data_IF_325218257644
#
_entry.id   IF_325218257644
#
_cell.length_a   1.000
_cell.length_b   1.000
_cell.length_c   1.000
_cell.angle_alpha   90.00
_cell.angle_beta   90.00
_cell.angle_gamma   90.00
#
_symmetry.space_group_name_H-M   'P 1'
#
loop_
_entity.id
_entity.type
_entity.pdbx_description
1 polymer ?
#
# COMPACT_ATOMS: atom_id res chain seq x y z
N UNK A 1 -9.44 -7.83 5.09
CA UNK A 1 -8.28 -7.22 5.55
C UNK A 1 -8.28 -7.44 6.96
N UNK A 2 -6.94 -7.90 7.28
CA UNK A 2 -7.29 -8.01 9.31
C UNK A 2 -6.85 -6.94 9.81
N UNK A 3 -7.13 -6.77 11.39
CA UNK A 3 -7.06 -5.41 12.06
C UNK A 3 -5.81 -5.75 13.37
N UNK A 4 -4.89 -5.08 13.57
CA UNK A 4 -4.28 -5.55 14.86
C UNK A 4 -3.65 -4.26 15.82
N UNK A 5 -3.15 -3.76 16.85
CA UNK A 5 -2.36 -3.04 17.29
C UNK A 5 -0.90 -3.20 17.38
N UNK A 6 -0.29 -1.96 17.49
CA UNK A 6 1.40 -1.64 17.30
C UNK A 6 2.09 -3.06 17.91
N UNK A 7 1.76 -3.03 19.23
CA UNK A 7 1.32 -4.38 20.28
C UNK A 7 1.74 -5.24 20.08
N UNK A 8 0.09 -5.96 19.84
CA UNK A 8 0.26 -7.54 19.41
C UNK A 8 0.71 -7.35 17.54
N UNK A 9 1.46 -6.66 16.77
CA UNK A 9 2.60 -6.76 15.68
C UNK A 9 3.83 -7.00 16.60
N UNK A 10 4.30 -6.25 17.27
CA UNK A 10 5.71 -6.58 18.07
C UNK A 10 5.52 -8.11 18.69
N UNK A 11 4.75 -8.64 19.15
CA UNK A 11 4.71 -9.82 19.75
C UNK A 11 4.78 -10.72 18.42
N UNK A 12 3.76 -10.82 17.39
CA UNK A 12 3.65 -11.21 16.75
C UNK A 12 4.44 -11.64 15.52
N UNK A 13 5.37 -10.64 15.00
CA UNK A 13 5.79 -10.44 13.55
C UNK A 13 6.60 -11.67 12.94
N UNK A 14 7.17 -12.29 13.58
CA UNK A 14 7.95 -13.15 13.30
C UNK A 14 7.43 -14.26 12.56
N UNK A 15 6.43 -15.01 12.99
CA UNK A 15 5.66 -16.15 12.33
C UNK A 15 4.49 -15.55 11.93
N UNK A 16 4.17 -14.83 11.47
CA UNK A 16 3.02 -14.08 10.87
C UNK A 16 3.00 -14.39 9.16
N UNK A 17 2.39 -15.27 8.59
CA UNK A 17 2.19 -14.99 7.44
C UNK A 17 1.43 -13.95 6.69
N UNK A 18 1.81 -13.56 5.86
CA UNK A 18 0.79 -12.14 5.29
C UNK A 18 0.17 -12.33 4.43
N UNK A 19 -0.86 -13.54 3.95
CA UNK A 19 -1.52 -13.85 3.58
C UNK A 19 -2.65 -12.73 2.99
N UNK A 20 -2.67 -11.95 3.71
CA UNK A 20 -3.82 -10.41 3.61
C UNK A 20 -3.08 -9.16 4.25
N UNK A 21 -3.58 -8.00 3.81
CA UNK A 21 -3.08 -6.89 3.93
C UNK A 21 -3.94 -6.70 5.32
N UNK A 22 -2.90 -6.09 6.46
CA UNK A 22 -2.96 -6.29 8.07
C UNK A 22 -3.17 -4.41 8.26
N UNK A 23 -4.21 -3.76 8.61
CA UNK A 23 -3.88 -2.02 9.51
C UNK A 23 -3.44 -2.23 10.52
N UNK A 24 -2.62 -1.71 10.46
CA UNK A 24 -1.93 -1.41 12.51
C UNK A 24 -2.82 -0.69 13.23
N UNK A 25 -3.06 -0.24 14.15
CA UNK A 25 -3.80 0.59 15.01
C UNK A 25 -2.82 1.07 16.24
N UNK A 26 -2.76 2.15 16.14
CA UNK A 26 -2.06 2.63 17.58
C UNK A 26 -3.17 3.94 18.11
N UNK A 27 -3.37 4.09 20.07
CA UNK A 27 -4.26 4.43 20.24
C UNK A 27 -5.57 4.78 19.82
N UNK A 28 -6.71 4.10 19.15
CA UNK A 28 -7.46 4.38 18.80
C UNK A 28 -7.69 4.52 16.72
N UNK A 29 -6.06 5.04 16.22
CA UNK A 29 -6.35 5.48 14.88
C UNK A 29 -5.48 4.45 13.88
N UNK A 30 -5.56 4.54 12.66
CA UNK A 30 -4.91 3.95 11.77
C UNK A 30 -3.59 4.25 11.43
N UNK A 31 -2.86 3.79 11.78
CA UNK A 31 -1.15 4.40 11.53
C UNK A 31 -0.86 3.77 9.95
N UNK A 32 -1.05 2.66 10.01
CA UNK A 32 -0.33 2.19 8.43
C UNK A 32 -0.84 0.54 8.14
N UNK A 33 -0.78 0.37 7.17
CA UNK A 33 -0.94 -1.19 6.41
C UNK A 33 0.22 -1.82 6.25
N UNK A 34 -0.07 -2.93 6.79
CA UNK A 34 1.26 -4.25 6.62
C UNK A 34 0.81 -4.82 4.92
N UNK A 35 1.80 -4.69 3.98
CA UNK A 35 1.48 -5.37 3.36
C UNK A 35 2.47 -6.53 2.58
N UNK A 36 2.21 -7.42 1.46
CA UNK A 36 3.32 -8.30 1.13
C UNK A 36 3.96 -7.15 0.41
N UNK A 37 5.52 -7.21 -0.10
CA UNK A 37 6.52 -6.73 -0.50
C UNK A 37 6.42 -6.46 -2.18
N UNK A 38 6.02 -7.63 -2.57
CA UNK A 38 5.96 -7.96 -3.89
C UNK A 38 4.68 -7.18 -4.39
N UNK A 39 3.74 -7.44 -3.51
CA UNK A 39 2.11 -6.63 -4.01
C UNK A 39 2.23 -5.50 -3.66
N UNK A 40 3.05 -4.65 -2.70
CA UNK A 40 3.67 -3.42 -2.61
C UNK A 40 4.06 -2.75 -4.18
N UNK A 41 4.91 -3.56 -4.36
CA UNK A 41 5.94 -2.54 -5.68
C UNK A 41 4.61 -2.76 -6.50
N UNK A 42 4.01 -4.25 -7.01
CA UNK A 42 3.30 -4.19 -7.95
C UNK A 42 2.19 -2.53 -8.05
N UNK A 43 1.53 -2.89 -7.20
CA UNK A 43 0.63 -1.38 -6.86
C UNK A 43 1.42 -0.20 -6.94
N UNK A 44 2.46 0.57 -6.17
CA UNK A 44 3.51 1.38 -7.03
C UNK A 44 3.93 1.62 -8.86
N UNK A 45 4.02 0.10 -9.34
CA UNK A 45 4.54 0.51 -10.35
C UNK A 45 3.52 0.49 -11.75
N UNK A 46 1.96 -0.31 -11.22
CA UNK A 46 0.74 0.37 -11.39
C UNK A 46 0.40 1.78 -11.94
N UNK A 47 0.60 2.34 -10.40
CA UNK A 47 0.22 3.53 -10.25
C UNK A 47 1.24 4.72 -11.25
N UNK A 48 2.69 4.40 -11.02
CA UNK A 48 3.46 5.09 -12.00
C UNK A 48 3.31 5.19 -13.01
N UNK A 49 2.55 3.72 -13.74
CA UNK A 49 2.12 3.84 -15.11
C UNK A 49 1.05 4.83 -15.40
N UNK A 50 0.29 4.77 -14.78
CA UNK A 50 -1.03 5.31 -14.71
C UNK A 50 -0.95 6.67 -14.60
N UNK A 51 0.28 7.06 -13.96
CA UNK A 51 0.47 8.62 -14.16
C UNK A 51 1.04 8.78 -15.19
N UNK A 52 1.84 8.10 -15.61
CA UNK A 52 2.72 8.10 -16.77
C UNK A 52 1.72 8.70 -18.30
N UNK A 53 0.67 7.42 -17.99
CA UNK A 53 -0.27 7.70 -19.17
C UNK A 53 -1.67 9.19 -19.24
N UNK A 54 -1.67 9.66 -18.05
CA UNK A 54 -2.42 10.47 -17.73
C UNK A 54 -1.30 11.87 -18.16
N UNK A 55 -0.37 12.03 -18.04
CA UNK A 55 0.71 13.00 -18.40
C UNK A 55 0.60 12.80 -19.86
N UNK A 56 0.41 11.88 -20.19
CA UNK A 56 0.66 11.60 -22.07
C UNK A 56 -0.15 12.32 -22.36
N UNK A 57 -1.50 12.19 -22.27
CA UNK A 57 -3.08 12.84 -22.91
C UNK A 57 -3.11 13.94 -22.34
N UNK A 58 -2.66 14.33 -21.04
CA UNK A 58 -2.58 16.23 -21.02
C UNK A 58 -1.41 16.77 -22.29
N UNK A 59 -0.50 15.73 -22.29
CA UNK A 59 0.71 16.72 -23.32
C UNK A 59 0.32 16.63 -25.07
N UNK A 60 -0.56 16.03 -25.35
CA UNK A 60 -1.07 15.70 -26.21
C UNK A 60 -2.51 16.75 -26.43
N UNK A 61 -2.97 16.74 -25.66
CA UNK A 61 -4.13 17.59 -25.63
C UNK A 61 -3.56 19.45 -25.29
N UNK A 62 -2.66 19.87 -24.99
CA UNK A 62 -2.04 21.03 -25.06
C UNK A 62 -1.41 21.35 -26.56
N UNK A 63 -1.06 21.09 -27.28
CA UNK A 63 -0.14 20.76 -28.23
C UNK A 63 -1.29 21.17 -29.62
N UNK A 64 -2.63 21.25 -29.49
CA UNK A 64 -4.01 21.66 -30.54
C UNK A 64 -4.43 22.99 -29.75
#
# INVERSE_FOLDING_TARGET
MKTGTVIYLKEHARNRPLDEPMRVMQKGEAICVIIDTEQYRYQQDSLALLKLMQLSEKSLTNQN
#
